data_IF_079919165433
#
_entry.id   IF_079919165433
#
_cell.length_a   1.000
_cell.length_b   1.000
_cell.length_c   1.000
_cell.angle_alpha   90.00
_cell.angle_beta   90.00
_cell.angle_gamma   90.00
#
_symmetry.space_group_name_H-M   'P 1'
#
loop_
_entity.id
_entity.type
_entity.pdbx_description
1 polymer ?
#
# COMPACT_ATOMS: atom_id res chain seq x y z
N UNK A 1 -4.47 -58.37 -62.18
CA UNK A 1 -5.50 -57.14 -61.82
C UNK A 1 -5.60 -57.64 -59.66
N UNK A 2 -4.67 -57.19 -59.08
CA UNK A 2 -5.32 -57.31 -57.72
C UNK A 2 -5.25 -56.09 -56.83
N UNK A 3 -6.50 -55.57 -56.35
CA UNK A 3 -7.10 -54.61 -56.02
C UNK A 3 -6.20 -54.56 -54.38
N UNK A 4 -5.23 -52.94 -53.81
CA UNK A 4 -4.69 -52.87 -52.51
C UNK A 4 -6.06 -52.18 -51.92
N UNK A 5 -6.08 -53.11 -50.61
CA UNK A 5 -6.71 -52.25 -49.77
C UNK A 5 -6.56 -50.66 -48.79
N UNK A 6 -7.61 -49.84 -49.17
CA UNK A 6 -7.41 -48.73 -48.65
C UNK A 6 -7.49 -48.69 -46.87
N UNK A 7 -6.84 -48.96 -45.84
CA UNK A 7 -7.26 -48.80 -44.63
C UNK A 7 -7.11 -46.80 -44.19
N UNK A 8 -8.24 -46.54 -43.71
CA UNK A 8 -8.42 -45.23 -43.38
C UNK A 8 -8.08 -45.17 -41.81
N UNK A 9 -7.10 -44.85 -41.38
CA UNK A 9 -6.94 -44.81 -40.39
C UNK A 9 -7.30 -43.79 -39.50
N UNK A 10 -8.22 -43.00 -39.01
CA UNK A 10 -8.82 -41.87 -38.67
C UNK A 10 -8.18 -41.55 -36.66
N UNK A 11 -7.05 -40.60 -37.02
CA UNK A 11 -6.44 -40.26 -35.46
C UNK A 11 -7.66 -39.69 -34.69
N UNK A 12 -7.96 -39.53 -34.09
CA UNK A 12 -8.48 -38.81 -33.03
C UNK A 12 -7.48 -38.01 -32.22
N UNK A 13 -7.36 -36.67 -32.68
CA UNK A 13 -6.51 -35.89 -31.95
C UNK A 13 -7.15 -35.43 -30.33
N UNK A 14 -7.04 -35.98 -29.31
CA UNK A 14 -8.23 -35.82 -28.30
C UNK A 14 -6.94 -34.40 -27.60
N UNK A 15 -7.30 -33.06 -27.50
CA UNK A 15 -6.61 -31.80 -27.45
C UNK A 15 -6.64 -32.33 -25.71
N UNK A 16 -5.66 -32.66 -24.68
CA UNK A 16 -5.39 -32.00 -24.17
C UNK A 16 -5.36 -30.53 -23.63
N UNK A 17 -6.51 -30.59 -22.26
CA UNK A 17 -7.04 -28.96 -21.80
C UNK A 17 -5.70 -28.86 -20.70
N UNK A 18 -5.01 -28.03 -21.34
CA UNK A 18 -3.84 -27.71 -20.08
C UNK A 18 -4.36 -27.41 -19.34
N UNK A 19 -4.62 -27.57 -18.31
CA UNK A 19 -4.73 -26.62 -16.99
C UNK A 19 -3.56 -25.38 -17.31
N UNK A 20 -4.21 -23.99 -17.67
CA UNK A 20 -2.81 -22.88 -17.39
C UNK A 20 -2.36 -22.74 -16.25
N UNK A 21 -0.86 -23.48 -16.41
CA UNK A 21 0.78 -23.00 -15.66
C UNK A 21 0.33 -21.30 -15.29
N UNK A 22 0.30 -20.58 -14.19
CA UNK A 22 0.68 -19.25 -14.01
C UNK A 22 2.25 -19.39 -14.11
N UNK A 23 2.89 -18.92 -15.43
CA UNK A 23 4.14 -18.04 -14.73
C UNK A 23 4.75 -17.96 -13.96
N UNK A 24 5.00 -18.33 -12.78
CA UNK A 24 5.47 -17.32 -11.63
C UNK A 24 7.11 -17.31 -11.91
N UNK A 25 7.07 -15.40 -11.97
CA UNK A 25 8.63 -15.31 -11.67
C UNK A 25 9.96 -16.12 -11.59
N UNK A 26 10.33 -16.44 -12.08
CA UNK A 26 11.84 -17.50 -10.96
C UNK A 26 12.77 -16.49 -10.31
N UNK A 27 12.96 -16.97 -8.89
CA UNK A 27 13.83 -16.06 -8.45
C UNK A 27 15.10 -15.94 -8.58
N UNK A 28 15.89 -15.09 -8.45
CA UNK A 28 17.28 -14.72 -9.36
C UNK A 28 18.23 -15.49 -8.00
N UNK A 29 18.58 -16.62 -8.98
CA UNK A 29 19.38 -17.73 -8.17
C UNK A 29 21.08 -17.34 -8.64
N UNK A 30 21.19 -16.28 -8.03
CA UNK A 30 22.35 -16.05 -7.86
C UNK A 30 23.04 -14.56 -6.90
N UNK A 31 23.72 -14.89 -5.56
CA UNK A 31 24.47 -14.04 -4.58
C UNK A 31 24.86 -13.06 -5.48
N UNK A 32 24.58 -11.34 -4.90
CA UNK A 32 25.37 -10.39 -4.80
C UNK A 32 24.72 -9.57 -6.34
N UNK A 33 23.76 -10.11 -7.00
CA UNK A 33 22.77 -9.63 -7.55
C UNK A 33 22.02 -8.58 -7.40
N UNK A 34 21.91 -7.04 -8.04
CA UNK A 34 20.93 -6.16 -7.70
C UNK A 34 19.12 -6.53 -7.58
N UNK A 35 18.70 -5.68 -6.65
CA UNK A 35 17.09 -6.36 -6.58
C UNK A 35 16.43 -5.15 -6.81
N UNK A 36 15.25 -5.13 -7.64
CA UNK A 36 14.39 -3.79 -7.67
C UNK A 36 13.27 -3.96 -7.29
N UNK A 37 12.02 -3.12 -6.22
CA UNK A 37 10.80 -3.40 -5.77
C UNK A 37 10.08 -2.38 -6.16
N UNK A 38 8.93 -2.16 -6.70
CA UNK A 38 8.24 -1.21 -7.15
C UNK A 38 7.00 -1.89 -5.49
N UNK A 39 6.68 -1.00 -4.31
CA UNK A 39 5.54 -0.58 -3.45
C UNK A 39 4.39 0.35 -3.64
N UNK A 40 3.58 -0.38 -3.48
CA UNK A 40 2.23 0.42 -3.89
C UNK A 40 1.11 0.06 -2.53
N UNK A 41 0.44 1.01 -1.76
CA UNK A 41 -0.47 0.80 -0.89
C UNK A 41 -2.03 1.30 -1.27
N UNK A 42 -3.40 1.18 -0.63
CA UNK A 42 -4.39 1.93 -0.12
C UNK A 42 -5.05 2.50 -1.94
N UNK A 43 -4.40 1.37 -3.20
CA UNK A 43 -5.18 1.70 -4.18
C UNK A 43 -7.15 1.92 -3.97
N UNK A 44 -7.30 1.33 -2.74
CA UNK A 44 -8.46 1.11 -2.45
C UNK A 44 -9.71 1.38 -4.21
N UNK A 45 -9.59 0.22 -4.47
CA UNK A 45 -9.95 0.01 -6.49
C UNK A 45 -11.80 -0.42 -5.82
N UNK A 46 -12.22 -0.12 -6.44
CA UNK A 46 -13.46 -0.18 -6.67
C UNK A 46 -13.76 -0.36 -8.41
N UNK A 47 -14.51 -1.76 -8.29
CA UNK A 47 -15.02 -2.30 -9.65
C UNK A 47 -16.18 -1.36 -10.32
N UNK A 48 -16.28 -0.86 -11.47
CA UNK A 48 -16.98 0.04 -12.30
C UNK A 48 -18.36 -0.82 -12.24
N UNK A 49 -18.20 -2.33 -11.78
CA UNK A 49 -19.71 -3.04 -12.05
C UNK A 49 -20.75 -2.82 -10.80
N UNK A 50 -19.63 -2.43 -9.91
CA UNK A 50 -20.94 -2.05 -8.28
C UNK A 50 -20.79 -0.31 -7.87
N UNK A 51 -21.14 0.23 -9.29
CA UNK A 51 -21.52 1.72 -9.09
C UNK A 51 -22.17 2.09 -10.42
N UNK A 52 -22.82 3.18 -10.32
CA UNK A 52 -23.54 3.99 -11.58
C UNK A 52 -23.33 5.58 -11.03
N UNK A 53 -22.58 6.04 -11.70
CA UNK A 53 -22.06 7.21 -11.66
C UNK A 53 -23.46 8.35 -11.15
N UNK A 54 -23.35 9.38 -10.02
CA UNK A 54 -24.72 10.02 -9.76
C UNK A 54 -24.56 10.88 -8.43
N UNK A 55 -25.55 11.54 -7.91
CA UNK A 55 -25.88 11.98 -6.93
C UNK A 55 -24.99 11.07 -5.35
N UNK A 56 -25.47 9.68 -5.34
CA UNK A 56 -25.36 9.19 -4.30
C UNK A 56 -23.59 8.35 -4.16
N UNK A 57 -23.26 8.39 -5.85
CA UNK A 57 -21.89 7.97 -5.85
C UNK A 57 -20.86 8.95 -5.57
N UNK A 58 -21.73 10.41 -6.11
CA UNK A 58 -20.70 11.63 -6.03
C UNK A 58 -20.58 12.18 -4.35
N UNK A 59 -21.63 12.11 -3.84
CA UNK A 59 -21.76 11.72 -2.17
C UNK A 59 -20.58 10.81 -1.92
N UNK A 60 -20.98 9.81 -1.76
CA UNK A 60 -19.53 8.99 -1.42
C UNK A 60 -18.34 9.12 -1.67
N UNK A 61 -17.62 9.36 -2.99
CA UNK A 61 -16.29 10.46 -2.92
C UNK A 61 -16.68 11.45 -2.06
N UNK A 62 -17.00 12.56 -2.76
CA UNK A 62 -17.06 13.99 -1.80
C UNK A 62 -17.07 14.13 -0.34
N UNK A 63 -17.82 12.90 0.64
CA UNK A 63 -17.51 12.99 2.04
C UNK A 63 -16.92 12.07 2.09
N UNK A 64 -16.18 10.76 1.05
CA UNK A 64 -15.31 10.25 1.74
C UNK A 64 -13.82 10.91 2.33
N UNK A 65 -12.44 10.60 2.35
CA UNK A 65 -11.16 10.85 2.59
C UNK A 65 -10.30 11.55 1.78
N UNK A 66 -10.62 11.77 0.73
CA UNK A 66 -9.72 11.87 -0.51
C UNK A 66 -9.84 11.48 -1.83
N UNK A 67 -10.12 9.45 -0.98
CA UNK A 67 -9.87 8.68 -2.60
C UNK A 67 -10.56 8.96 -3.46
N UNK A 68 -10.07 9.05 -4.89
CA UNK A 68 -11.11 9.29 -5.94
C UNK A 68 -11.36 7.94 -6.80
N UNK A 69 -12.01 7.24 -6.12
CA UNK A 69 -13.19 5.89 -6.53
C UNK A 69 -13.20 5.84 -7.83
N UNK A 70 -14.10 7.05 -8.68
CA UNK A 70 -14.31 7.08 -9.76
C UNK A 70 -13.27 6.72 -10.95
N UNK A 71 -12.10 6.80 -10.34
CA UNK A 71 -10.46 6.70 -11.36
C UNK A 71 -10.04 5.80 -10.97
N UNK A 72 -10.15 4.57 -9.84
CA UNK A 72 -9.42 3.59 -9.63
C UNK A 72 -9.26 2.93 -10.79
N UNK A 73 -9.62 2.48 -11.81
CA UNK A 73 -9.60 1.84 -12.79
C UNK A 73 -8.36 2.17 -13.43
N UNK A 74 -8.74 3.60 -13.85
CA UNK A 74 -7.34 4.48 -14.66
C UNK A 74 -6.46 4.37 -14.15
N UNK A 75 -6.38 4.81 -12.81
CA UNK A 75 -5.02 4.30 -11.83
C UNK A 75 -4.48 3.05 -11.89
N UNK A 76 -5.19 2.18 -11.83
CA UNK A 76 -5.17 0.72 -12.02
C UNK A 76 -4.23 0.73 -13.48
N UNK A 77 -4.91 1.01 -14.13
CA UNK A 77 -4.27 0.47 -15.66
C UNK A 77 -2.84 1.44 -15.33
N UNK A 78 -2.41 2.89 -15.03
CA UNK A 78 -1.22 3.72 -15.22
C UNK A 78 -0.70 2.64 -14.47
N UNK A 79 -0.73 1.98 -13.04
CA UNK A 79 0.16 1.52 -12.26
C UNK A 79 0.72 0.17 -13.08
N UNK A 80 0.06 -0.54 -13.48
CA UNK A 80 0.32 -1.87 -14.58
C UNK A 80 1.14 -0.98 -16.09
N UNK A 81 0.79 0.15 -16.47
CA UNK A 81 1.89 0.66 -17.38
C UNK A 81 3.07 0.91 -16.95
N UNK A 82 2.75 1.85 -15.87
CA UNK A 82 4.17 2.23 -15.14
C UNK A 82 5.22 1.00 -14.72
N UNK A 83 4.46 -0.29 -14.59
CA UNK A 83 5.13 -0.90 -13.76
C UNK A 83 5.98 -2.13 -15.01
N UNK A 84 5.31 -1.83 -16.39
CA UNK A 84 5.76 -2.62 -17.62
C UNK A 84 6.72 -1.37 -18.14
N UNK A 85 6.50 -0.39 -17.85
CA UNK A 85 7.74 0.68 -18.23
C UNK A 85 9.24 0.25 -17.26
N UNK A 86 8.99 0.62 -16.13
CA UNK A 86 10.00 0.59 -14.92
C UNK A 86 10.88 -0.95 -14.98
N UNK A 87 9.82 -1.87 -15.09
CA UNK A 87 10.30 -3.25 -14.61
C UNK A 87 10.88 -3.72 -13.80
N UNK A 88 10.22 -3.33 -12.42
CA UNK A 88 11.29 -4.11 -11.38
C UNK A 88 10.86 -5.63 -11.33
N UNK A 89 12.10 -6.15 -10.39
CA UNK A 89 12.09 -7.57 -10.22
C UNK A 89 10.98 -7.63 -9.36
N UNK A 90 10.25 -6.99 -8.40
CA UNK A 90 8.77 -7.04 -8.13
C UNK A 90 7.94 -6.18 -7.42
N UNK A 91 6.23 -6.30 -7.47
CA UNK A 91 5.38 -5.27 -7.12
C UNK A 91 5.06 -6.07 -5.74
N UNK A 92 4.72 -4.94 -4.74
CA UNK A 92 4.34 -5.02 -3.44
C UNK A 92 2.76 -4.20 -3.62
N UNK A 93 2.05 -5.10 -3.64
CA UNK A 93 0.34 -4.71 -2.93
C UNK A 93 0.40 -4.34 -1.56
N UNK A 94 0.88 -3.87 -1.02
CA UNK A 94 0.90 -3.68 0.58
C UNK A 94 -0.67 -3.21 1.46
N UNK A 95 -1.40 -3.97 1.18
CA UNK A 95 -2.37 -3.91 1.56
C UNK A 95 -3.70 -2.77 0.84
N UNK A 96 -5.12 -2.54 1.00
CA UNK A 96 -6.46 -1.90 1.40
C UNK A 96 -6.25 -1.72 -0.64
N UNK A 97 -6.19 -3.02 -1.01
CA UNK A 97 -6.22 -2.83 -2.84
C UNK A 97 -7.34 -2.84 -3.06
N UNK A 98 -8.95 -3.22 -2.55
CA UNK A 98 -9.93 -3.00 -2.74
C UNK A 98 -10.68 -1.81 -1.68
N UNK A 99 -11.67 -0.63 -1.85
CA UNK A 99 -12.39 0.09 -1.20
C UNK A 99 -13.09 -0.50 -0.06
N UNK A 100 -13.94 -1.73 -0.18
CA UNK A 100 -13.88 -2.27 1.44
C UNK A 100 -14.64 -4.03 1.41
N UNK A 101 -13.27 -4.08 0.36
CA UNK A 101 -13.45 -5.96 0.28
C UNK A 101 -14.25 -6.98 -0.39
N UNK A 102 -14.87 -5.62 -1.51
CA UNK A 102 -15.94 -6.28 -2.68
C UNK A 102 -15.08 -7.32 -3.25
N UNK A 103 -15.97 -8.36 -3.43
CA UNK A 103 -15.07 -9.80 -4.23
C UNK A 103 -14.63 -9.53 -5.62
N UNK A 104 -15.93 -8.53 -6.29
CA UNK A 104 -15.88 -8.39 -7.69
C UNK A 104 -14.43 -7.62 -8.14
N UNK A 105 -14.36 -6.69 -6.77
CA UNK A 105 -13.02 -5.51 -7.24
C UNK A 105 -11.46 -6.42 -7.13
N UNK A 106 -11.56 -7.28 -6.08
CA UNK A 106 -10.75 -7.94 -5.94
C UNK A 106 -10.19 -9.16 -7.43
N UNK A 107 -11.32 -9.57 -7.41
CA UNK A 107 -11.58 -10.38 -8.40
C UNK A 107 -10.44 -9.69 -10.21
N UNK A 108 -10.81 -8.69 -10.16
CA UNK A 108 -10.74 -7.72 -11.36
C UNK A 108 -8.76 -7.49 -11.18
N UNK A 109 -8.67 -6.98 -9.85
CA UNK A 109 -7.48 -6.75 -9.75
C UNK A 109 -6.48 -7.87 -9.66
N UNK A 110 -6.65 -8.49 -9.30
CA UNK A 110 -6.13 -10.35 -9.04
C UNK A 110 -6.31 -10.82 -11.07
N UNK A 111 -6.60 -10.59 -11.73
CA UNK A 111 -6.99 -10.76 -13.20
C UNK A 111 -5.97 -10.08 -13.92
N UNK A 112 -5.34 -8.79 -13.66
CA UNK A 112 -4.71 -7.63 -14.06
C UNK A 112 -3.48 -8.16 -13.25
N UNK A 113 -3.46 -8.12 -12.13
CA UNK A 113 -2.14 -9.07 -11.34
C UNK A 113 -1.60 -9.84 -12.13
N UNK A 114 -2.42 -11.00 -12.85
CA UNK A 114 -2.03 -12.19 -13.59
C UNK A 114 -0.99 -11.98 -14.72
N UNK A 115 -1.83 -11.07 -15.21
CA UNK A 115 -1.90 -10.24 -16.61
C UNK A 115 0.34 -10.46 -16.06
N UNK A 116 0.42 -9.32 -14.95
CA UNK A 116 2.09 -8.76 -14.67
C UNK A 116 2.77 -9.72 -14.75
N UNK A 117 2.28 -10.93 -13.82
CA UNK A 117 3.30 -12.55 -13.83
C UNK A 117 3.25 -13.11 -14.96
N UNK A 118 2.44 -13.42 -16.08
CA UNK A 118 2.56 -13.42 -16.97
C UNK A 118 3.71 -12.78 -18.09
N UNK A 119 3.88 -11.49 -17.45
CA UNK A 119 4.75 -10.78 -18.44
C UNK A 119 6.23 -10.66 -17.91
N UNK A 120 6.41 -11.83 -16.52
CA UNK A 120 7.80 -11.82 -15.72
C UNK A 120 8.00 -10.88 -14.53
N UNK A 121 6.73 -10.45 -14.18
CA UNK A 121 6.91 -9.73 -13.31
C UNK A 121 6.33 -10.02 -11.90
N UNK A 122 6.81 -10.36 -10.97
CA UNK A 122 6.51 -11.19 -9.75
C UNK A 122 5.66 -10.01 -8.78
N UNK A 123 4.44 -10.17 -8.48
CA UNK A 123 3.88 -9.90 -7.29
C UNK A 123 3.42 -10.10 -5.88
N UNK A 124 3.24 -9.22 -5.02
CA UNK A 124 3.53 -9.74 -3.41
C UNK A 124 2.60 -9.03 -3.05
N UNK A 125 1.31 -9.99 -2.57
CA UNK A 125 0.00 -8.97 -1.88
C UNK A 125 -0.25 -9.09 -0.60
N UNK A 126 -0.82 -8.60 0.53
CA UNK A 126 -1.02 -9.14 1.58
C UNK A 126 -1.99 -8.23 1.91
N UNK A 127 -3.07 -8.07 2.35
CA UNK A 127 -4.47 -7.52 2.78
C UNK A 127 -4.09 -6.57 3.90
N UNK A 128 -5.40 -5.33 3.41
CA UNK A 128 -5.44 -4.04 4.21
C UNK A 128 -6.30 -4.16 5.52
N UNK A 129 -6.91 -3.11 6.43
CA UNK A 129 -7.95 -3.39 6.81
C UNK A 129 -9.40 -3.25 6.50
N UNK A 130 -9.29 -2.70 4.90
CA UNK A 130 -10.77 -2.88 4.03
C UNK A 130 -10.38 -4.21 3.13
N UNK A 131 -9.56 -5.03 3.27
CA UNK A 131 -9.92 -5.97 2.18
C UNK A 131 -10.64 -7.37 2.60
N UNK A 132 -10.78 -7.62 3.70
CA UNK A 132 -11.16 -8.88 3.98
C UNK A 132 -12.12 -9.31 5.80
N UNK A 133 -13.03 -9.34 5.44
CA UNK A 133 -14.10 -9.60 6.69
C UNK A 133 -14.91 -7.93 6.97
N UNK A 134 -14.54 -7.17 6.07
CA UNK A 134 -14.65 -6.04 6.18
C UNK A 134 -16.70 -5.54 6.51
N UNK A 135 -16.92 -5.32 7.32
CA UNK A 135 -18.34 -5.12 7.95
C UNK A 135 -19.74 -4.15 6.84
N UNK A 136 -19.00 -3.19 6.05
CA UNK A 136 -19.18 -2.16 5.54
C UNK A 136 -18.83 -2.08 3.75
N UNK A 137 -19.49 -3.43 3.29
CA UNK A 137 -19.32 -3.41 1.74
C UNK A 137 -20.66 -2.77 1.29
N UNK A 138 -20.79 -2.30 0.32
CA UNK A 138 -21.86 -1.63 -0.69
C UNK A 138 -21.80 -2.00 -2.28
N UNK A 139 -22.62 -1.38 -3.08
CA UNK A 139 -23.03 -1.54 -4.75
C UNK A 139 -23.82 -0.26 -4.47
N UNK A 140 -23.44 1.04 -5.16
CA UNK A 140 -24.23 2.03 -5.49
C UNK A 140 -24.87 1.97 -6.70
N UNK A 141 -25.90 1.58 -6.58
CA UNK A 141 -26.95 2.11 -7.88
C UNK A 141 -28.07 2.78 -8.02
N UNK A 142 -28.12 3.89 -8.55
CA UNK A 142 -29.13 4.89 -8.16
C UNK A 142 -29.07 5.66 -7.62
N UNK A 143 -29.80 5.84 -6.28
CA UNK A 143 -30.02 6.01 -5.00
C UNK A 143 -30.04 5.40 -3.82
N UNK A 144 -29.65 4.11 -4.38
CA UNK A 144 -29.62 3.01 -3.40
C UNK A 144 -28.12 2.62 -3.15
N UNK A 145 -27.92 2.29 -1.97
CA UNK A 145 -26.28 1.41 -1.49
C UNK A 145 -27.06 0.33 -0.72
N UNK A 146 -26.74 -0.41 -1.55
CA UNK A 146 -26.68 -2.17 -1.39
C UNK A 146 -25.88 -2.43 -0.60
N UNK A 147 -25.63 -3.12 0.66
CA UNK A 147 -24.88 -4.05 1.42
C UNK A 147 -24.56 -5.72 0.42
N UNK A 148 -23.54 -5.76 0.02
CA UNK A 148 -23.05 -6.72 -0.20
C UNK A 148 -21.74 -7.25 1.01
N UNK A 149 -21.28 -8.84 0.73
CA UNK A 149 -20.64 -9.35 1.56
C UNK A 149 -18.81 -9.23 1.23
N UNK A 150 -17.79 -8.83 1.69
CA UNK A 150 -16.73 -8.70 1.72
C UNK A 150 -16.24 -10.15 2.23
N UNK A 151 -15.18 -10.58 0.85
CA UNK A 151 -14.32 -11.44 1.02
C UNK A 151 -13.80 -11.98 2.34
N UNK A 152 -13.52 -13.24 3.17
CA UNK A 152 -12.62 -13.85 4.05
C UNK A 152 -11.02 -13.69 3.94
N UNK A 153 -10.30 -14.08 4.82
CA UNK A 153 -8.63 -13.97 4.80
C UNK A 153 -8.16 -15.51 4.10
N UNK A 154 -9.23 -16.57 3.57
CA UNK A 154 -8.95 -17.58 3.28
C UNK A 154 -9.10 -17.37 1.47
N UNK A 155 -10.21 -16.44 1.17
CA UNK A 155 -10.74 -16.39 0.04
C UNK A 155 -9.88 -15.50 -0.83
N UNK A 156 -8.79 -14.54 -0.10
CA UNK A 156 -7.99 -13.78 -0.19
C UNK A 156 -6.97 -14.31 -0.79
N UNK A 157 -6.34 -15.32 0.40
CA UNK A 157 -5.36 -16.04 -0.27
C UNK A 157 -5.43 -16.86 -1.19
N UNK A 158 -6.96 -16.93 -1.61
CA UNK A 158 -7.26 -17.81 -2.86
C UNK A 158 -6.89 -17.42 -4.71
N UNK A 159 -7.73 -16.06 -4.08
CA UNK A 159 -7.69 -15.16 -5.28
C UNK A 159 -6.47 -14.76 -5.63
N UNK A 160 -5.31 -14.34 -4.76
CA UNK A 160 -4.03 -13.62 -4.66
C UNK A 160 -2.95 -15.01 -4.48
N UNK A 161 -3.32 -16.53 -4.86
CA UNK A 161 -2.41 -17.19 -4.54
C UNK A 161 -1.20 -17.18 -5.13
N UNK A 162 -1.12 -16.42 -6.53
CA UNK A 162 0.17 -16.33 -7.42
C UNK A 162 1.02 -15.25 -6.79
N UNK A 163 0.51 -14.47 -6.13
CA UNK A 163 1.09 -13.15 -5.50
C UNK A 163 1.74 -13.44 -4.37
N UNK A 164 2.87 -14.10 -4.53
CA UNK A 164 3.81 -14.68 -3.24
C UNK A 164 3.54 -16.07 -2.41
N UNK A 165 2.27 -15.97 -2.35
CA UNK A 165 1.82 -17.50 -1.76
C UNK A 165 2.51 -18.81 -2.30
N UNK A 166 1.95 -18.79 -3.48
CA UNK A 166 2.70 -19.93 -4.63
C UNK A 166 4.37 -19.78 -4.58
N UNK A 167 5.03 -19.96 -4.02
CA UNK A 167 6.16 -20.31 -4.78
C UNK A 167 7.30 -19.35 -3.35
N UNK A 168 6.16 -19.55 -1.86
CA UNK A 168 6.99 -18.65 -0.89
C UNK A 168 8.08 -19.91 -0.32
N UNK A 169 9.00 -19.21 0.08
CA UNK A 169 9.83 -20.26 1.09
C UNK A 169 9.46 -20.95 2.10
N UNK A 170 8.50 -19.92 2.57
CA UNK A 170 7.63 -20.18 4.64
C UNK A 170 5.83 -19.46 3.87
N UNK A 171 4.98 -20.24 4.89
CA UNK A 171 3.33 -19.18 4.33
C UNK A 171 3.33 -19.67 5.87
N UNK A 172 2.60 -18.56 6.71
CA UNK A 172 2.28 -18.51 8.01
C UNK A 172 0.70 -19.15 8.07
N UNK A 173 0.59 -20.23 8.60
CA UNK A 173 -0.36 -20.54 8.74
C UNK A 173 -1.73 -19.80 9.39
N UNK A 174 -0.93 -18.84 9.84
CA UNK A 174 -2.16 -18.04 11.03
C UNK A 174 -2.54 -16.98 10.42
N UNK A 175 -2.35 -16.19 9.02
CA UNK A 175 -2.68 -15.02 8.28
C UNK A 175 -1.90 -15.42 6.80
N UNK A 176 -1.62 -14.34 6.11
CA UNK A 176 -1.12 -14.33 4.58
C UNK A 176 0.26 -13.78 4.82
N UNK A 177 0.41 -14.12 5.67
CA UNK A 177 2.01 -13.35 5.60
C UNK A 177 3.32 -14.71 5.21
N UNK A 178 4.12 -14.39 3.87
CA UNK A 178 5.26 -15.13 3.83
C UNK A 178 6.37 -14.89 3.47
N UNK A 179 7.23 -15.89 3.78
CA UNK A 179 8.63 -15.57 3.34
C UNK A 179 9.01 -15.63 1.93
N UNK A 180 9.86 -14.54 0.59
CA UNK A 180 9.97 -15.04 -0.12
C UNK A 180 11.40 -14.65 -0.57
N UNK A 181 11.83 -15.55 -1.57
CA UNK A 181 13.36 -15.49 -2.24
C UNK A 181 13.04 -14.61 -2.99
N UNK A 182 13.87 -13.45 -2.86
CA UNK A 182 14.08 -12.44 -4.28
C UNK A 182 15.15 -12.48 -4.94
N UNK A 183 16.08 -12.77 -4.47
CA UNK A 183 17.41 -13.67 -4.62
C UNK A 183 18.56 -14.74 -3.61
N UNK A 184 19.24 -15.18 -3.79
CA UNK A 184 19.75 -16.63 -3.21
C UNK A 184 20.37 -15.63 -1.87
N UNK A 185 20.55 -14.87 -1.81
CA UNK A 185 21.07 -13.58 -0.64
C UNK A 185 20.20 -12.65 -0.32
N UNK A 186 18.19 -12.52 -0.46
CA UNK A 186 17.58 -11.18 -0.19
C UNK A 186 16.55 -12.00 -0.52
N UNK A 187 15.76 -11.75 0.49
CA UNK A 187 14.46 -12.26 1.19
C UNK A 187 13.47 -11.34 1.53
N UNK A 188 12.19 -11.30 0.87
CA UNK A 188 10.85 -10.53 1.44
C UNK A 188 10.53 -11.14 2.57
N UNK A 189 9.84 -10.33 3.45
CA UNK A 189 9.03 -11.22 4.41
C UNK A 189 7.46 -9.94 4.52
N UNK A 190 6.75 -10.65 4.27
CA UNK A 190 5.34 -10.10 4.08
C UNK A 190 4.53 -10.37 6.11
N UNK A 191 4.49 -9.07 5.99
CA UNK A 191 3.62 -9.37 7.56
C UNK A 191 2.71 -9.13 7.29
N UNK A 192 1.38 -9.77 7.46
CA UNK A 192 -0.14 -9.69 7.49
C UNK A 192 -0.64 -9.36 8.98
N UNK A 193 -1.61 -8.35 9.10
CA UNK A 193 -1.93 -8.08 10.39
C UNK A 193 -3.35 -8.51 10.15
N UNK A 194 -3.69 -8.62 9.07
CA UNK A 194 -5.25 -8.12 8.45
C UNK A 194 -6.10 -9.71 7.93
N UNK A 195 -5.69 -10.40 7.87
CA UNK A 195 -6.44 -11.22 7.12
C UNK A 195 -7.31 -12.28 8.34
N UNK A 196 -7.32 -11.95 9.59
CA UNK A 196 -8.04 -12.53 10.62
C UNK A 196 -9.21 -11.55 11.05
N UNK A 197 -10.47 -11.86 11.99
CA UNK A 197 -11.10 -11.41 12.63
C UNK A 197 -10.41 -9.96 13.55
N UNK A 198 -9.54 -9.83 13.74
CA UNK A 198 -9.12 -8.77 15.02
C UNK A 198 -7.84 -8.48 13.63
N UNK A 199 -8.26 -6.88 12.87
CA UNK A 199 -7.18 -6.46 12.01
C UNK A 199 -6.03 -5.47 12.84
N UNK A 200 -4.68 -4.93 12.35
CA UNK A 200 -3.61 -4.66 13.35
C UNK A 200 -2.96 -5.40 14.20
N UNK A 201 -3.03 -6.51 14.08
CA UNK A 201 -2.45 -7.49 15.27
C UNK A 201 -1.85 -8.67 14.92
N UNK A 202 -0.82 -9.24 14.75
CA UNK A 202 0.12 -10.39 14.82
C UNK A 202 -0.44 -11.33 15.87
N UNK A 203 -0.78 -12.58 15.56
CA UNK A 203 -0.88 -13.63 16.62
C UNK A 203 0.08 -13.75 16.99
N UNK A 204 0.34 -14.80 18.27
CA UNK A 204 1.58 -15.46 19.16
C UNK A 204 2.30 -16.39 18.08
N UNK A 205 1.49 -17.18 16.79
CA UNK A 205 1.99 -18.50 15.91
C UNK A 205 2.71 -17.72 14.63
N UNK A 206 2.06 -16.39 14.48
CA UNK A 206 2.47 -15.32 13.26
C UNK A 206 3.70 -14.62 13.92
N UNK A 207 3.95 -13.94 15.20
CA UNK A 207 5.50 -13.93 15.63
C UNK A 207 6.21 -14.80 16.02
N UNK A 208 5.78 -16.02 16.42
CA UNK A 208 6.88 -17.45 16.62
C UNK A 208 7.33 -17.81 14.97
N UNK A 209 6.29 -17.95 14.01
CA UNK A 209 6.72 -18.20 12.51
C UNK A 209 8.00 -16.76 11.82
N UNK A 210 7.88 -15.99 12.80
CA UNK A 210 8.25 -14.57 12.12
C UNK A 210 9.66 -14.53 12.76
N UNK A 211 9.87 -15.18 13.61
CA UNK A 211 10.89 -15.58 14.72
C UNK A 211 11.61 -16.19 14.12
N UNK A 212 11.10 -17.54 13.64
CA UNK A 212 11.59 -18.81 12.96
C UNK A 212 12.32 -18.54 11.29
N UNK A 213 11.70 -17.26 10.44
CA UNK A 213 12.04 -17.06 8.95
C UNK A 213 13.22 -16.40 9.42
N UNK A 214 13.33 -15.22 10.58
CA UNK A 214 14.54 -14.30 10.89
C UNK A 214 15.74 -15.37 11.65
N UNK A 215 15.58 -16.15 11.97
CA UNK A 215 16.61 -17.32 12.40
C UNK A 215 17.05 -18.19 11.30
N UNK A 216 16.27 -18.76 10.22
CA UNK A 216 16.44 -19.22 9.19
C UNK A 216 17.62 -18.07 7.79
N UNK A 217 17.01 -16.73 8.14
CA UNK A 217 17.65 -15.78 7.33
C UNK A 217 19.12 -15.66 7.63
N UNK A 218 19.43 -15.29 8.65
CA UNK A 218 20.67 -14.98 9.24
C UNK A 218 21.63 -16.35 9.96
N UNK A 219 21.19 -17.15 9.49
CA UNK A 219 21.84 -18.99 9.89
C UNK A 219 22.39 -18.72 8.30
N UNK A 220 21.49 -17.91 7.41
CA UNK A 220 22.13 -18.47 5.90
C UNK A 220 23.09 -17.15 5.62
N UNK A 221 22.96 -15.84 6.00
CA UNK A 221 23.79 -14.60 5.97
C UNK A 221 22.84 -13.84 4.85
N UNK A 222 21.24 -13.65 4.86
CA UNK A 222 20.62 -13.50 4.08
C UNK A 222 20.05 -12.05 4.54
N UNK A 223 20.04 -11.58 3.64
CA UNK A 223 19.30 -9.81 3.71
C UNK A 223 18.07 -9.82 3.67
N UNK A 224 17.22 -9.52 4.26
CA UNK A 224 15.97 -9.20 4.78
C UNK A 224 15.00 -7.88 4.46
N UNK A 225 14.25 -7.64 3.72
CA UNK A 225 13.61 -6.63 3.69
C UNK A 225 12.17 -7.33 4.24
N UNK A 226 11.30 -6.21 4.94
CA UNK A 226 10.15 -6.48 5.30
C UNK A 226 8.88 -6.02 4.92
N UNK A 227 7.62 -5.98 4.87
CA UNK A 227 6.45 -5.02 4.68
C UNK A 227 5.43 -5.50 5.70
N UNK A 228 4.44 -4.56 5.30
CA UNK A 228 3.02 -4.54 6.29
C UNK A 228 2.09 -3.64 5.75
N UNK A 229 0.70 -3.59 6.10
CA UNK A 229 0.26 -2.62 5.50
C UNK A 229 0.23 -1.88 6.50
N UNK A 230 -0.65 -1.80 8.09
CA UNK A 230 0.60 -0.66 9.13
C UNK A 230 1.45 -0.81 9.50
N UNK A 231 2.20 0.65 10.02
CA UNK A 231 3.55 0.90 9.79
C UNK A 231 3.58 -0.25 11.59
N UNK A 232 5.45 -0.07 11.62
CA UNK A 232 5.58 -0.97 12.67
C UNK A 232 6.12 0.47 13.63
N UNK A 233 6.12 1.41 13.55
CA UNK A 233 6.63 2.81 13.74
C UNK A 233 5.33 3.87 14.20
N UNK A 234 4.93 4.82 15.11
CA UNK A 234 4.16 5.53 14.87
C UNK A 234 4.82 6.70 14.30
N UNK A 235 4.42 7.06 13.20
CA UNK A 235 4.79 8.02 12.38
C UNK A 235 4.65 9.66 12.68
N UNK A 236 3.67 9.73 13.31
CA UNK A 236 3.11 11.07 14.06
C UNK A 236 2.66 11.01 15.15
N UNK A 237 2.97 12.18 16.04
CA UNK A 237 2.88 12.16 17.20
C UNK A 237 1.07 12.17 17.16
N UNK A 238 0.15 12.19 16.42
CA UNK A 238 -1.13 11.92 16.30
C UNK A 238 -1.53 10.27 15.21
N UNK A 239 -0.66 9.84 15.07
CA UNK A 239 -0.96 8.89 14.01
C UNK A 239 -0.39 7.57 14.44
N UNK A 240 -0.89 7.51 15.81
CA UNK A 240 -1.06 6.06 16.50
C UNK A 240 -2.08 5.32 17.10
N UNK A 241 -1.81 4.13 17.43
CA UNK A 241 -2.98 3.71 17.71
C UNK A 241 -3.33 2.11 16.30
N UNK A 242 -4.23 2.30 15.72
CA UNK A 242 -4.94 1.35 14.78
C UNK A 242 -3.53 2.29 12.99
N UNK A 243 -3.11 2.86 13.48
CA UNK A 243 -2.18 3.14 12.12
C UNK A 243 -0.93 1.98 12.25
N UNK A 244 -0.69 1.81 13.58
CA UNK A 244 0.84 0.91 13.98
C UNK A 244 0.38 -0.44 14.19
N UNK A 245 0.90 -1.63 14.35
CA UNK A 245 0.85 -2.79 14.08
C UNK A 245 0.60 -2.98 15.90
N UNK A 246 -0.42 -3.29 16.38
CA UNK A 246 -0.20 -3.42 17.77
C UNK A 246 0.80 -4.29 18.53
N UNK A 247 1.43 -4.05 19.37
CA UNK A 247 2.41 -4.31 20.15
C UNK A 247 3.90 -4.82 18.94
N UNK A 248 4.47 -3.50 18.23
CA UNK A 248 5.27 -3.11 17.07
C UNK A 248 6.29 -3.12 17.67
N UNK A 249 6.69 -2.22 18.58
CA UNK A 249 7.87 -2.15 19.33
C UNK A 249 8.84 -4.13 19.47
N UNK A 250 7.89 -4.54 19.96
CA UNK A 250 7.95 -6.18 20.09
C UNK A 250 8.74 -6.86 18.95
N UNK A 251 7.85 -6.85 17.78
CA UNK A 251 8.37 -7.15 16.19
C UNK A 251 9.47 -6.28 16.28
N UNK A 252 9.37 -4.71 15.96
CA UNK A 252 10.65 -4.08 15.57
C UNK A 252 11.99 -4.91 16.43
N UNK A 253 12.13 -4.92 17.46
CA UNK A 253 12.69 -5.99 18.40
C UNK A 253 13.18 -7.12 17.63
N UNK A 254 12.22 -7.85 17.38
CA UNK A 254 12.82 -9.15 16.67
C UNK A 254 13.07 -9.16 15.34
N UNK A 255 12.61 -8.22 14.30
CA UNK A 255 13.59 -7.69 13.47
C UNK A 255 15.13 -7.33 13.22
N UNK A 256 15.21 -6.58 14.50
CA UNK A 256 16.65 -6.14 14.73
C UNK A 256 16.85 -7.39 15.29
N UNK A 257 16.76 -8.51 15.91
CA UNK A 257 17.30 -9.58 16.39
C UNK A 257 18.14 -10.46 14.90
N UNK A 258 16.62 -10.31 14.28
CA UNK A 258 17.51 -11.05 12.43
C UNK A 258 18.32 -9.80 11.71
N UNK A 259 18.45 -8.73 12.07
CA UNK A 259 19.23 -7.75 11.23
C UNK A 259 18.57 -7.07 10.07
N UNK A 260 17.81 -7.00 10.43
CA UNK A 260 16.33 -6.45 9.52
C UNK A 260 15.95 -4.90 10.43
N UNK A 261 16.40 -3.98 9.32
CA UNK A 261 16.75 -2.74 9.32
C UNK A 261 15.31 -1.77 8.82
N UNK A 262 14.53 -2.10 7.95
CA UNK A 262 13.93 -1.35 6.65
C UNK A 262 12.13 -2.58 7.34
N UNK A 263 11.62 -1.92 7.07
CA UNK A 263 10.29 -1.78 6.73
C UNK A 263 9.66 -1.52 6.16
N UNK A 264 8.99 -1.56 5.39
CA UNK A 264 7.94 -0.81 4.07
C UNK A 264 6.52 -0.93 4.15
N UNK A 265 6.04 0.32 4.59
CA UNK A 265 4.63 -0.41 4.97
C UNK A 265 3.67 0.74 4.31
N UNK A 266 2.06 1.17 4.35
CA UNK A 266 1.05 1.90 3.97
C UNK A 266 -0.06 2.21 4.89
N UNK A 267 -1.11 2.29 4.90
CA UNK A 267 -2.42 2.59 5.43
C UNK A 267 -2.10 4.57 6.11
N UNK A 268 -1.49 4.91 6.45
CA UNK A 268 -1.52 6.31 6.61
C UNK A 268 -1.94 7.21 5.48
N UNK A 269 -1.76 6.87 4.75
CA UNK A 269 -1.85 6.99 3.16
C UNK A 269 -1.31 8.70 3.08
N UNK A 270 -0.35 9.29 3.67
CA UNK A 270 0.86 10.06 3.52
C UNK A 270 2.23 9.06 3.46
N UNK A 271 3.00 10.17 2.55
CA UNK A 271 4.33 9.85 2.46
C UNK A 271 4.95 9.89 3.19
N UNK A 272 5.55 8.83 4.57
CA UNK A 272 6.11 9.29 5.19
C UNK A 272 7.21 8.04 6.36
N UNK A 273 8.65 8.44 6.34
CA UNK A 273 9.96 7.76 6.85
C UNK A 273 9.88 8.35 8.44
N UNK A 274 9.94 7.24 9.29
CA UNK A 274 9.89 7.09 10.86
C UNK A 274 11.53 6.21 10.76
N UNK A 275 12.31 6.67 12.11
CA UNK A 275 13.47 6.35 12.28
C UNK A 275 13.54 6.09 13.49
N UNK A 276 14.10 5.11 14.52
CA UNK A 276 14.12 5.03 15.55
C UNK A 276 14.95 3.71 16.23
N UNK A 277 16.57 4.37 16.69
CA UNK A 277 17.21 3.37 16.85
C UNK A 277 18.29 2.53 15.62
N UNK A 278 18.01 3.47 14.79
CA UNK A 278 18.75 2.30 13.19
C UNK A 278 17.69 1.47 12.73
N UNK A 279 16.62 1.61 12.86
CA UNK A 279 15.22 0.68 12.17
C UNK A 279 14.51 1.72 11.43
N UNK A 280 14.01 1.80 10.35
CA UNK A 280 13.23 2.12 9.77
C UNK A 280 12.04 2.08 8.97
N UNK A 281 11.24 2.49 9.49
CA UNK A 281 9.62 2.20 8.62
C UNK A 281 9.30 3.30 7.36
N UNK A 282 8.74 2.74 6.42
CA UNK A 282 8.92 3.75 5.41
C UNK A 282 7.09 3.64 4.75
N UNK A 283 6.28 4.30 5.21
CA UNK A 283 5.25 4.65 4.83
C UNK A 283 5.08 5.26 3.92
N UNK A 284 4.29 4.38 2.34
CA UNK A 284 4.16 4.78 1.31
C UNK A 284 2.78 5.61 1.19
N UNK A 285 2.63 6.60 0.56
CA UNK A 285 1.38 7.47 -0.26
C UNK A 285 0.17 6.50 -0.85
N UNK A 286 -0.96 6.75 -0.22
CA UNK A 286 -1.49 5.81 -1.10
C UNK A 286 -1.39 6.06 -2.59
N UNK A 287 -2.04 5.24 -3.00
CA UNK A 287 -2.39 4.90 -5.07
C UNK A 287 -3.89 6.10 -5.19
N UNK A 288 -4.68 5.81 -4.04
CA UNK A 288 -5.52 6.75 -4.26
C UNK A 288 -6.37 7.65 -3.94
N UNK A 289 -5.21 8.26 -3.50
CA UNK A 289 -5.33 9.69 -3.26
C UNK A 289 -4.21 10.47 -3.31
N UNK A 290 -4.41 12.06 -4.01
CA UNK A 290 -3.38 12.90 -4.28
C UNK A 290 -2.32 12.96 -3.36
N UNK A 291 -0.90 12.70 -3.64
CA UNK A 291 -0.35 13.14 -5.48
C UNK A 291 0.02 11.41 -6.11
N UNK A 292 -0.77 10.63 -5.21
CA UNK A 292 -0.59 8.85 -6.10
C UNK A 292 0.82 8.54 -6.32
N UNK A 293 1.37 8.10 -5.19
CA UNK A 293 2.66 7.73 -4.44
C UNK A 293 2.38 6.26 -4.86
N UNK A 294 3.74 5.96 -5.73
CA UNK A 294 4.72 4.57 -5.08
C UNK A 294 6.30 4.85 -4.79
N UNK A 295 6.24 3.29 -3.92
CA UNK A 295 7.80 3.34 -3.30
C UNK A 295 8.85 2.75 -5.02
N UNK A 296 9.77 3.10 -5.03
CA UNK A 296 10.93 2.01 -5.78
C UNK A 296 11.88 2.20 -4.96
N UNK A 297 12.35 0.79 -4.87
CA UNK A 297 13.42 0.84 -3.63
C UNK A 297 14.17 -0.50 -4.82
N UNK A 298 15.20 0.12 -4.36
CA UNK A 298 16.78 -0.43 -4.83
C UNK A 298 18.04 -1.24 -3.85
N UNK A 299 17.55 -2.48 -4.05
CA UNK A 299 18.99 -3.18 -3.12
C UNK A 299 20.24 -3.36 -4.30
N UNK A 300 21.00 -2.78 -3.89
CA UNK A 300 22.48 -3.01 -4.66
C UNK A 300 23.57 -4.58 -4.54
N UNK A 301 24.32 -4.19 -5.64
CA UNK A 301 24.92 -5.58 -5.00
C UNK A 301 25.98 -5.31 -3.88
N UNK A 302 26.17 -4.54 -2.57
CA UNK A 302 26.51 -4.43 -1.64
C UNK A 302 24.99 -4.49 -0.67
N UNK A 303 24.07 -4.79 -1.17
CA UNK A 303 23.00 -4.64 -0.20
C UNK A 303 22.76 -3.47 0.03
N UNK A 304 23.12 -2.35 -0.10
CA UNK A 304 23.09 -1.17 0.53
C UNK A 304 21.31 -1.08 -0.28
N UNK A 305 20.05 -0.16 0.85
CA UNK A 305 18.83 0.26 0.09
C UNK A 305 18.45 1.54 -0.16
N UNK A 306 18.08 1.79 -1.61
CA UNK A 306 17.75 3.14 -1.71
C UNK A 306 16.27 2.91 -2.03
N UNK A 307 15.40 3.78 -1.10
CA UNK A 307 13.98 3.71 -1.32
C UNK A 307 13.95 5.46 -1.98
N UNK A 308 13.00 5.77 -2.65
CA UNK A 308 12.58 6.41 -3.92
C UNK A 308 11.17 6.64 -3.81
N UNK A 309 10.03 7.54 -3.32
CA UNK A 309 8.29 7.99 -3.74
C UNK A 309 8.89 9.03 -5.28
N UNK A 310 7.67 8.17 -5.63
CA UNK A 310 7.35 9.07 -6.76
C UNK A 310 5.70 8.65 -7.52
N UNK A 311 5.11 10.05 -7.99
CA UNK A 311 4.11 10.05 -8.36
C UNK A 311 3.79 9.18 -9.40
N UNK A 312 3.01 8.54 -9.43
CA UNK A 312 2.26 7.66 -10.83
C UNK A 312 1.96 8.65 -11.98
N UNK A 313 2.69 8.56 -13.05
CA UNK A 313 2.61 9.47 -14.21
C UNK A 313 0.77 8.86 -14.15
N UNK A 314 0.21 10.11 -14.78
CA UNK A 314 -1.65 10.04 -14.60
C UNK A 314 -1.71 10.88 -15.95
N UNK A 315 -2.91 11.28 -16.37
CA UNK A 315 -3.45 12.42 -17.77
C UNK A 315 -3.67 13.40 -16.74
N UNK A 316 -3.79 14.28 -17.05
CA UNK A 316 -3.52 15.71 -16.31
C UNK A 316 -4.71 16.15 -15.91
N UNK A 317 -5.59 15.74 -16.79
CA UNK A 317 -7.61 15.36 -16.13
C UNK A 317 -7.57 14.93 -14.71
N UNK A 318 -7.16 13.95 -14.78
CA UNK A 318 -7.25 13.20 -13.49
C UNK A 318 -6.30 13.22 -11.94
N UNK A 319 -5.08 13.79 -13.08
CA UNK A 319 -4.52 14.85 -11.68
C UNK A 319 -5.13 15.92 -10.90
N UNK A 320 -5.55 16.81 -11.53
CA UNK A 320 -6.04 18.13 -11.59
C UNK A 320 -7.59 17.73 -10.58
N UNK A 321 -8.25 16.90 -11.18
CA UNK A 321 -9.41 16.32 -10.01
C UNK A 321 -8.76 15.55 -8.80
N UNK A 322 -8.29 14.85 -8.81
CA UNK A 322 -7.60 14.14 -7.35
C UNK A 322 -7.26 15.42 -6.99
N UNK A 323 -6.28 16.02 -7.09
CA UNK A 323 -5.62 17.63 -6.36
C UNK A 323 -6.78 18.49 -5.71
N UNK A 324 -8.13 18.81 -6.90
CA UNK A 324 -9.02 19.34 -6.49
C UNK A 324 -10.01 18.49 -5.13
N UNK A 325 -10.25 17.28 -5.24
CA UNK A 325 -10.47 16.57 -4.57
C UNK A 325 -9.91 16.69 -2.86
N UNK A 326 -8.59 16.31 -2.79
CA UNK A 326 -7.95 15.95 -1.66
C UNK A 326 -7.97 17.74 -1.10
N UNK A 327 -7.81 18.88 -1.86
CA UNK A 327 -7.85 20.33 -1.27
C UNK A 327 -9.89 19.97 -0.89
N UNK A 328 -10.69 19.82 -1.44
CA UNK A 328 -12.01 19.95 -0.74
C UNK A 328 -12.37 18.97 0.29
N UNK A 329 -12.04 17.75 0.44
CA UNK A 329 -11.72 16.66 1.65
C UNK A 329 -10.47 17.72 2.39
N UNK A 330 -9.68 18.11 2.50
CA UNK A 330 -8.79 18.98 3.43
C UNK A 330 -9.84 20.51 4.27
N UNK A 331 -10.09 21.20 3.16
CA UNK A 331 -11.20 22.17 3.62
C UNK A 331 -12.33 22.01 4.02
N UNK A 332 -13.38 20.95 3.92
CA UNK A 332 -14.10 20.09 4.84
C UNK A 332 -13.72 19.70 6.17
N UNK A 333 -12.28 19.18 6.37
CA UNK A 333 -11.79 19.18 7.54
C UNK A 333 -11.61 20.03 8.94
N UNK A 334 -10.89 21.04 7.57
CA UNK A 334 -10.62 22.43 8.21
C UNK A 334 -12.14 23.11 9.04
N UNK A 335 -13.07 23.61 8.64
CA UNK A 335 -14.60 23.94 8.72
C UNK A 335 -15.32 23.08 9.70
N UNK A 336 -15.12 21.99 10.16
CA UNK A 336 -15.64 21.01 10.61
C UNK A 336 -14.78 21.47 12.17
N UNK A 337 -13.15 21.54 11.84
CA UNK A 337 -12.74 22.00 12.76
C UNK A 337 -12.78 23.54 13.84
N UNK A 338 -12.98 24.38 12.51
CA UNK A 338 -13.45 25.91 12.64
C UNK A 338 -14.49 26.57 12.86
N UNK A 339 -15.61 25.73 12.75
CA UNK A 339 -17.13 25.84 12.58
C UNK A 339 -17.74 26.39 14.11
N UNK A 340 -17.12 25.99 15.13
CA UNK A 340 -17.18 26.10 16.49
C UNK A 340 -16.40 27.40 17.51
N UNK A 341 -15.35 28.00 15.86
CA UNK A 341 -14.66 28.79 17.11
C UNK A 341 -15.17 30.16 16.56
N UNK A 342 -14.68 31.86 17.04
CA UNK A 342 -15.05 32.81 17.42
C UNK A 342 -13.96 33.15 16.26
N UNK A 343 -13.74 33.11 14.69
CA UNK A 343 -12.74 34.00 13.89
C UNK A 343 -13.21 34.94 13.17
N UNK A 344 -12.71 35.53 12.90
CA UNK A 344 -13.00 36.52 12.07
C UNK A 344 -12.89 35.95 10.52
N UNK A 345 -13.01 36.56 9.21
CA UNK A 345 -13.12 36.03 8.12
C UNK A 345 -11.82 36.36 7.43
N UNK A 346 -11.06 37.13 8.03
CA UNK A 346 -9.57 37.34 7.56
C UNK A 346 -8.63 36.30 8.26
N UNK A 347 -8.58 36.16 9.43
CA UNK A 347 -8.05 35.18 10.25
C UNK A 347 -8.26 33.43 9.76
N UNK A 348 -9.63 33.68 9.49
CA UNK A 348 -9.98 32.19 9.09
C UNK A 348 -9.43 31.81 7.45
N UNK A 349 -9.18 32.68 6.72
CA UNK A 349 -8.51 32.32 5.11
C UNK A 349 -7.04 32.30 5.51
N UNK A 350 -6.33 32.91 6.37
CA UNK A 350 -5.08 33.08 6.71
C UNK A 350 -5.16 31.46 7.37
N UNK A 351 -5.16 31.11 7.83
CA UNK A 351 -5.19 29.48 8.46
C UNK A 351 -5.67 28.58 7.83
N UNK A 352 -6.50 28.57 6.94
CA UNK A 352 -6.87 28.12 5.86
C UNK A 352 -6.41 27.75 4.96
N UNK A 353 -5.54 28.56 4.38
CA UNK A 353 -4.15 28.75 3.19
C UNK A 353 -3.33 28.01 3.79
N UNK A 354 -2.93 28.72 5.07
CA UNK A 354 -1.48 27.72 5.62
C UNK A 354 -1.92 26.41 5.97
N UNK A 355 -2.91 25.89 6.06
CA UNK A 355 -3.62 24.63 6.54
C UNK A 355 -3.36 23.60 5.62
N UNK A 356 -4.05 23.86 4.42
CA UNK A 356 -4.07 23.19 2.97
C UNK A 356 -2.30 22.85 2.59
N UNK A 357 -1.23 24.68 2.37
CA UNK A 357 -0.06 24.08 2.22
C UNK A 357 0.83 23.13 3.08
N UNK A 358 0.57 23.16 4.65
CA UNK A 358 1.04 21.74 5.24
C UNK A 358 0.56 20.89 5.24
N UNK A 359 -0.33 20.12 4.71
CA UNK A 359 -1.04 19.08 4.43
C UNK A 359 -0.63 18.36 3.31
N UNK A 360 -0.42 19.64 2.06
CA UNK A 360 -0.44 19.41 0.86
C UNK A 360 1.42 18.70 0.94
N UNK A 361 1.87 19.29 1.31
CA UNK A 361 3.70 18.66 1.49
C UNK A 361 4.01 17.86 2.36
N UNK A 362 2.98 17.60 3.25
CA UNK A 362 2.90 16.02 4.50
C UNK A 362 2.41 15.12 3.67
N UNK A 363 1.51 15.12 2.80
CA UNK A 363 0.63 14.06 1.91
C UNK A 363 1.81 13.70 0.90
N UNK A 364 2.53 15.01 0.56
CA UNK A 364 4.00 14.33 -0.54
C UNK A 364 4.74 13.77 -0.35
N UNK A 365 4.78 13.78 1.30
CA UNK A 365 6.49 13.58 1.87
C UNK A 365 7.98 14.68 1.79
N UNK A 366 7.10 15.58 1.44
CA UNK A 366 8.18 16.81 0.53
C UNK A 366 8.68 18.04 1.85
N UNK A 367 9.57 18.23 1.89
CA UNK A 367 10.27 18.83 2.61
C UNK A 367 9.38 20.44 3.40
N UNK A 368 9.11 20.27 4.53
CA UNK A 368 7.88 21.93 4.52
C UNK A 368 9.16 23.11 4.37
N UNK A 369 8.78 23.86 3.60
CA UNK A 369 9.35 25.29 3.86
C UNK A 369 9.24 25.93 4.96
N UNK A 370 10.53 26.38 5.41
CA UNK A 370 10.94 27.24 6.76
C UNK A 370 9.76 28.21 6.63
N UNK A 371 9.13 28.58 5.87
CA UNK A 371 8.62 30.01 6.24
C UNK A 371 7.11 29.72 6.71
N UNK A 372 6.76 28.41 6.49
CA UNK A 372 5.46 28.02 7.07
C UNK A 372 5.76 27.61 8.32
N UNK A 373 6.80 27.00 8.83
CA UNK A 373 7.37 27.29 10.59
C UNK A 373 6.58 28.98 11.41
N UNK A 374 7.30 29.92 10.23
CA UNK A 374 7.37 31.17 11.20
C UNK A 374 6.03 31.92 10.33
N UNK A 375 5.04 31.04 10.12
CA UNK A 375 4.05 32.24 9.75
C UNK A 375 2.80 32.34 10.51
N UNK A 376 2.38 33.59 10.44
CA UNK A 376 1.52 33.66 11.86
C UNK A 376 0.18 33.22 12.08
N UNK A 377 -0.10 32.18 11.14
CA UNK A 377 -0.96 31.38 11.02
C UNK A 377 -1.14 30.27 12.32
N UNK A 378 0.74 29.98 12.81
CA UNK A 378 1.06 28.62 13.29
C UNK A 378 0.63 29.03 14.20
N UNK A 379 0.86 30.48 15.57
CA UNK A 379 0.15 30.75 16.61
C UNK A 379 -1.63 31.05 16.61
N UNK A 380 -2.40 31.66 15.21
CA UNK A 380 -3.62 31.43 15.37
C UNK A 380 -3.72 30.02 15.15
N UNK A 381 -3.46 28.82 15.15
CA UNK A 381 -4.13 27.63 15.14
C UNK A 381 -4.09 27.16 16.33
N UNK A 382 -2.82 27.74 16.90
CA UNK A 382 -2.39 27.31 18.55
C UNK A 382 -3.53 27.92 19.49
N UNK A 383 -3.86 29.27 18.95
CA UNK A 383 -4.65 29.62 20.33
C UNK A 383 -6.19 29.69 19.95
N UNK A 384 -6.29 29.71 18.51
CA UNK A 384 -7.59 29.65 18.31
C UNK A 384 -8.75 28.24 18.23
N UNK A 385 -7.41 27.24 17.56
CA UNK A 385 -8.07 25.76 17.44
C UNK A 385 -6.93 24.48 17.67
N UNK A 386 -6.20 24.94 18.67
CA UNK A 386 -4.93 24.01 18.71
C UNK A 386 -5.46 22.45 19.64
N UNK A 387 -6.64 22.57 19.98
CA UNK A 387 -7.27 21.42 20.82
C UNK A 387 -7.99 20.66 19.47
N UNK A 388 -8.57 21.30 19.09
CA UNK A 388 -8.90 20.81 17.49
C UNK A 388 -8.44 19.65 17.26
N UNK A 389 -8.95 18.95 16.55
CA UNK A 389 -8.46 17.57 15.40
C UNK A 389 -7.49 17.69 14.64
N UNK A 390 -7.82 18.74 13.68
CA UNK A 390 -7.17 19.32 12.72
C UNK A 390 -5.88 20.18 13.33
N UNK A 391 -6.45 21.22 14.44
CA UNK A 391 -4.95 21.81 15.03
C UNK A 391 -4.19 21.25 15.27
N UNK A 392 -4.37 19.98 16.33
CA UNK A 392 -3.58 19.28 16.56
C UNK A 392 -2.49 18.41 15.95
N UNK A 393 -3.17 17.71 14.61
CA UNK A 393 -2.84 17.12 13.42
C UNK A 393 -1.77 18.19 12.73
N UNK A 394 -2.28 19.49 12.24
CA UNK A 394 -1.36 20.13 11.94
C UNK A 394 0.19 20.91 12.51
N UNK A 395 -0.04 21.21 14.02
CA UNK A 395 0.55 21.60 15.18
C UNK A 395 1.67 20.19 15.16
N UNK A 396 1.47 19.14 14.82
CA UNK A 396 2.02 18.19 15.35
C UNK A 396 3.27 17.78 13.90
N UNK A 397 2.81 18.02 13.04
CA UNK A 397 3.65 18.20 11.94
C UNK A 397 5.03 19.16 11.84
N UNK A 398 4.77 20.16 12.77
CA UNK A 398 5.84 21.42 12.92
C UNK A 398 6.51 20.92 14.06
N UNK A 399 6.05 19.77 14.78
CA UNK A 399 6.96 19.46 15.86
C UNK A 399 8.17 18.45 15.46
N UNK A 400 8.02 17.56 13.97
CA UNK A 400 8.68 16.94 13.73
C UNK A 400 10.10 17.65 12.95
N UNK A 401 11.07 16.87 13.05
CA UNK A 401 12.60 17.66 12.41
C UNK A 401 12.10 17.59 10.70
N UNK A 402 12.19 19.06 10.01
CA UNK A 402 12.48 19.20 8.52
C UNK A 402 13.19 18.12 7.93
N UNK A 403 12.63 16.71 7.26
CA UNK A 403 13.04 16.42 6.62
C UNK A 403 12.65 15.64 4.90
N UNK A 404 13.16 15.24 4.29
CA UNK A 404 12.57 14.74 2.70
C UNK A 404 12.26 13.38 3.31
N UNK A 405 11.07 12.91 3.03
CA UNK A 405 10.31 11.70 3.10
C UNK A 405 10.37 11.01 2.08
N UNK A 406 10.29 11.51 0.48
CA UNK A 406 10.81 10.33 -0.52
C UNK A 406 11.54 9.71 -0.61
N UNK A 407 12.78 10.37 0.06
CA UNK A 407 14.30 9.36 -0.03
C UNK A 407 14.59 9.47 1.15
N UNK A 408 15.64 7.65 0.75
CA UNK A 408 16.24 7.23 1.83
C UNK A 408 17.31 6.25 1.53
N UNK A 409 18.30 5.69 2.09
CA UNK A 409 19.44 5.17 1.54
C UNK A 409 19.61 4.70 2.98
N UNK A 410 20.00 3.54 2.79
CA UNK A 410 20.51 2.86 3.63
C UNK A 410 22.05 1.79 3.58
N UNK A 411 23.04 1.95 4.10
CA UNK A 411 24.39 1.70 3.71
C UNK A 411 23.71 -0.25 4.69
N UNK A 412 24.41 -0.92 3.82
CA UNK A 412 24.35 -2.46 4.59
C UNK A 412 25.06 -2.65 5.93
N UNK A 413 24.59 -2.83 7.02
CA UNK A 413 25.61 -3.02 8.46
C UNK A 413 26.34 -4.09 7.94
N UNK A 414 27.73 -3.90 8.50
CA UNK A 414 28.72 -4.47 8.29
C UNK A 414 28.97 -6.25 9.49
#
# INVERSE_FOLDING_TARGET
MKKILLFFLIFLLISSCSSGHVHQAVPKSEVGVPVSLMIVGDLHYLSPRLYEEGDLFDRVVELGDGKVLQYTPQILQALVEEVRRVKPDGLILAGDITFNGERESHEEVAEIVKELCSSGIQVYAIPGNHDVNYPWTYKYFGDVAQEIKSITGSEFQNIYSSCGIAGSLSLDQSSCGFTFMLADDVWLLALDANARDKPGKLCKNTVTWVEEQLKNAKEKGVHVVSFSHQSLMDHNAVMYGDYTIQDAPRIVAKLAEGDVHLNLSAHLHVQHIAEEGGFYDVATGSLSIYPHLYGYVEIDENRNITYTAKPLPLPEEITQESRALFQRTTHRRIDASLQTQAIDKQTYDIMREWAIRVNNCYYRGEKIDSALYTHQAVEEWRELAGDTRMGRYLLSILEEPTRDHRHLFLERSK
#
